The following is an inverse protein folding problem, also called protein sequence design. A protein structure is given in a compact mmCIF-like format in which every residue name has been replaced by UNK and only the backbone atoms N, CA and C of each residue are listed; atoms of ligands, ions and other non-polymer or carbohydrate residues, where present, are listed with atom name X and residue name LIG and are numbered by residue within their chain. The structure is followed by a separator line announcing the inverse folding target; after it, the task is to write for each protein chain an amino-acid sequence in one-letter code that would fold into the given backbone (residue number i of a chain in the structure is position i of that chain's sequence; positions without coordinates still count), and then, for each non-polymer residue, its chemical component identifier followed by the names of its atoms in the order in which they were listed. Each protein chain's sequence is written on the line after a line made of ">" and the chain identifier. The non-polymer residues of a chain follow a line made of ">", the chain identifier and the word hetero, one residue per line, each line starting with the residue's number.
data_IF_472140517901
#
_entry.id   IF_472140517901
#
_cell.length_a   1.000
_cell.length_b   1.000
_cell.length_c   1.000
_cell.angle_alpha   90.00
_cell.angle_beta   90.00
_cell.angle_gamma   90.00
#
_symmetry.space_group_name_H-M   'P 1'
#
loop_
_entity.id
_entity.type
_entity.pdbx_description
1 polymer ?
#
# COMPACT_ATOMS: atom_id res chain seq x y z
N UNK A 1 11.98 -13.40 9.02
CA UNK A 1 12.30 -13.85 7.60
C UNK A 1 12.65 -15.26 7.25
N UNK A 2 12.12 -16.65 6.93
CA UNK A 2 12.88 -17.73 6.54
C UNK A 2 13.02 -17.20 4.91
N UNK A 3 14.94 -18.17 4.87
CA UNK A 3 14.85 -18.29 3.37
C UNK A 3 14.06 -19.03 2.55
N UNK A 4 12.99 -19.99 2.74
CA UNK A 4 12.13 -19.90 2.11
C UNK A 4 10.66 -19.25 1.45
N UNK A 5 10.70 -18.01 2.17
CA UNK A 5 9.51 -16.79 1.57
C UNK A 5 10.52 -16.07 0.28
N UNK A 6 12.27 -16.14 0.36
CA UNK A 6 12.61 -15.64 -0.70
C UNK A 6 13.03 -16.85 -2.23
N UNK A 7 12.48 -17.87 -1.52
CA UNK A 7 13.17 -19.17 -2.54
C UNK A 7 12.56 -18.63 -4.27
N UNK A 8 11.30 -18.47 -4.31
CA UNK A 8 10.62 -18.14 -5.86
C UNK A 8 11.42 -16.96 -6.29
N UNK A 9 11.89 -15.96 -5.71
CA UNK A 9 12.36 -14.54 -6.04
C UNK A 9 14.18 -14.66 -6.22
N UNK A 10 14.67 -16.17 -6.02
CA UNK A 10 15.95 -16.26 -6.14
C UNK A 10 16.30 -17.25 -7.25
N UNK A 11 15.01 -17.71 -8.29
CA UNK A 11 15.19 -18.59 -9.13
C UNK A 11 15.35 -18.13 -10.49
N UNK A 12 14.62 -16.95 -10.66
CA UNK A 12 14.48 -16.36 -11.20
C UNK A 12 14.99 -14.69 -11.79
N UNK A 13 15.88 -14.89 -12.89
CA UNK A 13 16.57 -13.27 -13.54
C UNK A 13 15.44 -12.24 -13.79
N UNK A 14 15.53 -10.77 -12.65
CA UNK A 14 14.26 -10.12 -12.67
C UNK A 14 14.92 -8.97 -13.21
N UNK A 15 13.45 -8.53 -14.52
CA UNK A 15 12.87 -6.88 -14.75
C UNK A 15 12.05 -6.57 -13.56
N UNK A 16 12.28 -5.71 -13.17
CA UNK A 16 11.50 -5.26 -12.02
C UNK A 16 10.75 -3.43 -12.18
N UNK A 17 9.20 -4.17 -11.76
CA UNK A 17 8.24 -2.92 -12.39
C UNK A 17 7.37 -2.07 -10.91
N UNK A 18 8.02 -0.79 -10.37
CA UNK A 18 7.42 -0.52 -9.73
C UNK A 18 6.09 0.25 -10.33
N UNK A 19 5.17 0.11 -9.49
CA UNK A 19 3.71 0.47 -9.59
C UNK A 19 3.68 1.40 -8.78
N UNK A 20 3.26 2.80 -8.93
CA UNK A 20 2.73 3.70 -8.48
C UNK A 20 0.90 3.75 -8.50
N UNK A 21 0.20 3.45 -7.49
CA UNK A 21 -1.12 3.73 -8.11
C UNK A 21 -1.66 4.70 -7.71
N UNK A 22 -2.33 5.80 -8.23
CA UNK A 22 -2.71 7.00 -8.14
C UNK A 22 -4.10 6.99 -7.99
N UNK A 23 -4.46 7.62 -6.71
CA UNK A 23 -6.04 7.78 -6.50
C UNK A 23 -6.46 9.05 -5.98
N UNK A 24 -7.94 9.21 -6.12
CA UNK A 24 -8.19 10.41 -5.48
C UNK A 24 -9.31 11.13 -4.69
N UNK A 25 -9.19 12.09 -3.83
CA UNK A 25 -9.77 12.46 -2.97
C UNK A 25 -10.42 12.68 -2.98
N UNK A 26 -11.26 12.12 -1.18
CA UNK A 26 -12.11 12.12 -0.32
C UNK A 26 -12.82 13.85 -0.29
N UNK A 27 -13.65 14.20 -0.13
CA UNK A 27 -13.89 15.87 -0.14
C UNK A 27 -13.53 15.99 1.55
N UNK A 28 -12.01 15.63 1.61
CA UNK A 28 -11.44 16.12 2.89
C UNK A 28 -11.62 17.49 3.48
N UNK A 29 -11.24 18.23 2.41
CA UNK A 29 -11.64 19.81 2.77
C UNK A 29 -12.73 19.96 3.20
N UNK A 30 -14.08 19.39 3.67
CA UNK A 30 -14.77 19.93 3.71
C UNK A 30 -15.18 18.95 5.63
N UNK A 31 -14.24 18.44 5.65
CA UNK A 31 -14.16 17.78 7.21
C UNK A 31 -12.72 17.62 8.08
N UNK A 32 -11.88 18.74 7.54
CA UNK A 32 -10.61 19.09 7.52
C UNK A 32 -9.73 18.24 8.07
N UNK A 33 -9.40 16.91 7.42
CA UNK A 33 -8.83 15.99 7.72
C UNK A 33 -7.85 15.97 7.02
N UNK A 34 -7.44 16.73 6.12
CA UNK A 34 -5.91 16.83 5.26
C UNK A 34 -5.36 18.24 5.64
N UNK A 35 -4.03 18.38 5.33
CA UNK A 35 -3.32 19.94 4.99
C UNK A 35 -3.05 20.00 3.84
N UNK A 36 -3.28 19.64 2.56
CA UNK A 36 -3.07 19.76 1.38
C UNK A 36 -4.86 19.85 0.75
N UNK A 37 -4.64 20.58 -0.12
CA UNK A 37 -6.24 20.89 -1.25
C UNK A 37 -5.85 19.38 -2.05
N UNK A 38 -7.28 19.29 -2.68
CA UNK A 38 -7.32 18.08 -3.58
C UNK A 38 -6.48 18.46 -4.89
N UNK A 39 -6.33 19.48 -5.69
CA UNK A 39 -5.42 19.93 -6.84
C UNK A 39 -4.25 19.17 -6.72
N UNK A 40 -3.57 18.85 -5.40
CA UNK A 40 -2.21 18.45 -4.78
C UNK A 40 -1.86 17.11 -5.88
N UNK A 41 -3.14 16.08 -5.43
CA UNK A 41 -3.43 14.61 -6.32
C UNK A 41 -2.80 15.07 -7.96
N UNK A 42 -3.04 15.91 -8.35
CA UNK A 42 -3.39 15.81 -9.82
C UNK A 42 -1.51 16.71 -10.12
N UNK A 43 -1.58 17.41 -9.34
CA UNK A 43 -0.09 18.00 -9.30
C UNK A 43 1.07 16.89 -9.76
N UNK A 44 0.75 15.97 -8.29
CA UNK A 44 1.52 15.16 -8.42
C UNK A 44 1.73 13.95 -9.22
N UNK A 45 1.01 13.68 -9.88
CA UNK A 45 0.73 12.89 -11.05
C UNK A 45 1.83 13.72 -12.17
N UNK A 46 1.21 14.60 -12.90
CA UNK A 46 2.37 15.52 -13.56
C UNK A 46 3.89 15.21 -12.72
N UNK A 47 4.12 15.39 -11.92
CA UNK A 47 5.36 15.34 -11.24
C UNK A 47 5.87 14.15 -11.63
N UNK A 48 5.23 12.62 -10.80
CA UNK A 48 5.34 11.67 -11.30
C UNK A 48 5.94 11.44 -13.04
N UNK A 49 5.12 11.89 -13.61
CA UNK A 49 5.45 12.06 -15.14
C UNK A 49 6.61 12.56 -15.58
N UNK A 50 7.02 14.26 -14.77
CA UNK A 50 8.19 14.63 -14.96
C UNK A 50 9.23 14.30 -14.69
N UNK A 51 9.17 13.23 -14.06
CA UNK A 51 10.36 12.61 -13.59
C UNK A 51 10.82 13.21 -11.80
N UNK A 52 10.22 14.00 -11.26
CA UNK A 52 10.68 15.22 -10.37
C UNK A 52 10.16 14.70 -8.73
N UNK A 53 8.97 13.88 -8.72
CA UNK A 53 9.21 12.88 -7.36
C UNK A 53 10.21 11.94 -6.93
N UNK A 54 9.85 11.61 -5.27
CA UNK A 54 10.88 10.39 -5.02
C UNK A 54 10.99 9.26 -5.19
N UNK A 55 9.59 8.66 -5.82
CA UNK A 55 9.75 7.46 -6.47
C UNK A 55 10.89 7.36 -7.82
N UNK A 56 10.62 8.54 -8.44
CA UNK A 56 10.96 8.35 -9.91
C UNK A 56 12.90 8.13 -9.94
N UNK A 57 13.69 9.03 -8.49
CA UNK A 57 14.79 8.84 -8.37
C UNK A 57 15.04 7.71 -7.55
N UNK A 58 14.32 7.26 -6.79
CA UNK A 58 14.12 5.77 -6.02
C UNK A 58 14.46 3.98 -7.39
N UNK A 59 13.57 4.61 -8.50
CA UNK A 59 13.01 3.29 -9.08
C UNK A 59 14.05 3.65 -9.83
N UNK A 60 15.01 4.63 -10.54
CA UNK A 60 16.28 4.60 -10.90
C UNK A 60 17.51 3.91 -10.57
N UNK A 61 17.18 4.59 -9.04
CA UNK A 61 18.52 4.06 -8.05
C UNK A 61 18.45 2.25 -7.89
N UNK A 62 17.28 1.72 -7.74
CA UNK A 62 16.97 0.48 -7.87
C UNK A 62 16.74 -0.07 -8.77
N UNK A 63 16.96 -0.05 -10.32
CA UNK A 63 16.41 -0.36 -11.51
C UNK A 63 15.00 -0.88 -11.59
N UNK A 64 14.04 -0.48 -11.32
CA UNK A 64 12.68 -0.54 -10.87
C UNK A 64 11.85 0.62 -12.37
N UNK A 65 11.40 -0.28 -13.10
CA UNK A 65 10.52 0.11 -13.85
C UNK A 65 9.40 0.85 -13.45
N UNK A 66 9.10 1.94 -13.82
CA UNK A 66 7.90 3.18 -12.65
C UNK A 66 6.71 2.99 -13.59
N UNK A 67 5.32 2.74 -13.66
CA UNK A 67 4.51 2.81 -14.34
C UNK A 67 3.32 3.96 -12.94
N UNK A 68 2.39 4.53 -13.64
CA UNK A 68 1.93 5.28 -12.97
C UNK A 68 0.62 4.82 -13.78
N UNK A 69 -0.72 4.87 -12.81
CA UNK A 69 -2.31 4.24 -13.13
C UNK A 69 -2.99 5.32 -12.56
N UNK A 70 -3.33 6.49 -13.51
CA UNK A 70 -4.31 7.36 -12.39
C UNK A 70 -5.83 7.24 -12.71
N UNK A 71 -6.56 7.18 -12.07
CA UNK A 71 -7.73 6.71 -11.13
C UNK A 71 -8.58 7.56 -11.29
N UNK A 72 -9.34 8.02 -12.31
CA UNK A 72 -9.97 9.01 -12.77
C UNK A 72 -10.00 10.41 -11.68
N UNK A 73 -9.05 10.91 -12.04
CA UNK A 73 -8.42 12.44 -10.97
C UNK A 73 -9.74 13.15 -11.16
N UNK A 74 -10.65 13.50 -11.94
CA UNK A 74 -11.95 14.58 -12.16
C UNK A 74 -12.91 14.40 -11.71
N UNK A 75 -12.88 13.30 -10.69
CA UNK A 75 -14.54 12.90 -9.66
C UNK A 75 -13.60 12.24 -8.64
N UNK A 76 -13.85 13.29 -7.70
CA UNK A 76 -13.11 12.50 -6.30
C UNK A 76 -14.46 11.11 -5.68
N UNK A 77 -14.31 10.27 -4.94
CA UNK A 77 -14.89 9.55 -4.07
C UNK A 77 -15.56 9.94 -3.63
N UNK A 78 -17.02 9.37 -3.05
CA UNK A 78 -17.99 10.20 -2.22
C UNK A 78 -17.59 10.13 -0.75
N UNK A 79 -18.01 11.39 0.38
CA UNK A 79 -17.98 11.53 1.64
C UNK A 79 -18.49 9.86 1.89
N UNK A 80 -17.36 9.52 2.24
CA UNK A 80 -18.30 8.06 3.56
C UNK A 80 -18.90 8.16 4.53
N UNK A 81 -18.65 9.54 5.42
CA UNK A 81 -20.23 9.60 6.32
C UNK A 81 -20.81 9.90 6.15
N UNK A 82 -21.35 10.36 4.74
CA UNK A 82 -22.97 10.17 4.14
C UNK A 82 -23.27 9.48 3.10
N UNK A 83 -22.73 8.55 2.32
CA UNK A 83 -22.53 7.44 1.17
C UNK A 83 -21.96 6.01 1.03
N UNK A 84 -21.85 5.70 0.64
CA UNK A 84 -20.93 4.59 0.28
C UNK A 84 -19.36 5.40 -0.93
N UNK A 85 -18.33 5.17 -0.40
CA UNK A 85 -17.08 5.75 -1.48
C UNK A 85 -17.49 5.75 -2.31
N UNK A 86 -17.63 4.54 -3.22
CA UNK A 86 -17.70 4.56 -4.29
C UNK A 86 -19.29 3.68 -4.76
N UNK A 87 -19.31 3.40 -6.12
CA UNK A 87 -20.42 2.87 -6.21
C UNK A 87 -19.80 1.45 -6.44
N UNK A 88 -20.39 0.27 -7.00
CA UNK A 88 -20.25 -0.99 -7.15
C UNK A 88 -19.26 -0.90 -8.25
N UNK A 89 -19.61 -0.31 -9.38
CA UNK A 89 -18.50 -0.21 -10.89
C UNK A 89 -17.48 0.43 -10.62
N UNK A 90 -17.47 1.54 -9.82
CA UNK A 90 -16.15 2.54 -9.57
C UNK A 90 -15.04 1.42 -8.72
N UNK A 91 -15.73 0.49 -7.73
CA UNK A 91 -14.75 0.01 -6.95
C UNK A 91 -14.10 -1.19 -7.71
N UNK A 92 -15.21 -2.27 -8.36
CA UNK A 92 -14.71 -3.00 -9.70
C UNK A 92 -13.95 -3.13 -10.35
N UNK A 93 -13.93 -1.12 -11.28
CA UNK A 93 -13.28 -0.54 -12.21
C UNK A 93 -11.82 -0.19 -11.73
N UNK A 94 -11.84 -0.09 -10.19
CA UNK A 94 -10.39 0.29 -9.34
C UNK A 94 -9.57 -0.92 -9.28
N UNK A 95 -10.28 -2.08 -9.18
CA UNK A 95 -10.00 -3.58 -8.71
C UNK A 95 -9.08 -3.80 -9.98
N UNK A 96 -10.14 -3.92 -11.02
CA UNK A 96 -9.80 -4.20 -12.13
C UNK A 96 -8.46 -3.55 -12.89
N UNK A 97 -8.48 -2.22 -12.52
CA UNK A 97 -7.61 -1.24 -12.75
C UNK A 97 -6.03 -1.95 -12.31
N UNK A 98 -6.40 -2.00 -11.09
CA UNK A 98 -5.15 -3.04 -10.57
C UNK A 98 -4.51 -4.30 -11.17
N UNK A 99 -5.62 -4.92 -11.51
CA UNK A 99 -5.13 -6.16 -11.61
C UNK A 99 -4.38 -6.33 -13.21
N UNK A 100 -4.83 -5.12 -13.80
CA UNK A 100 -4.19 -5.15 -14.95
C UNK A 100 -2.61 -4.95 -14.87
N UNK A 101 -2.65 -4.09 -14.09
CA UNK A 101 -1.40 -3.67 -14.04
C UNK A 101 -0.06 -4.46 -13.72
N UNK A 102 -0.70 -5.78 -13.32
CA UNK A 102 0.55 -7.09 -12.62
C UNK A 102 0.21 -8.09 -14.15
N UNK A 103 -0.67 -7.83 -14.83
CA UNK A 103 -1.01 -8.79 -16.04
C UNK A 103 0.42 -9.32 -16.91
N UNK A 104 1.58 -8.65 -17.16
CA UNK A 104 2.58 -8.86 -17.55
C UNK A 104 3.55 -9.59 -16.86
N UNK A 105 3.20 -10.17 -15.52
CA UNK A 105 3.89 -10.87 -14.79
C UNK A 105 5.48 -11.03 -13.97
N UNK A 106 5.52 -9.49 -13.90
CA UNK A 106 6.86 -9.02 -13.24
C UNK A 106 7.37 -9.97 -12.21
N UNK A 107 8.86 -10.06 -11.55
CA UNK A 107 9.17 -11.07 -10.89
C UNK A 107 9.06 -10.79 -9.37
N UNK A 108 8.68 -9.15 -9.25
CA UNK A 108 8.45 -8.27 -8.47
C UNK A 108 7.40 -7.06 -8.61
N UNK A 109 6.64 -6.86 -7.89
CA UNK A 109 5.25 -5.95 -8.17
C UNK A 109 6.10 -5.06 -6.83
N UNK A 110 6.21 -3.70 -6.81
CA UNK A 110 6.37 -2.68 -5.49
C UNK A 110 5.15 -1.95 -5.42
N UNK A 111 4.31 -1.87 -5.17
CA UNK A 111 3.20 -1.19 -4.95
C UNK A 111 3.25 -0.31 -4.21
N UNK A 112 2.80 1.41 -4.46
CA UNK A 112 2.46 2.32 -3.41
C UNK A 112 1.46 3.22 -3.66
N UNK A 113 1.36 4.04 -3.63
CA UNK A 113 -0.12 5.09 -3.88
C UNK A 113 -0.01 6.68 -3.27
N UNK A 114 -0.69 7.38 -3.82
CA UNK A 114 -0.98 8.60 -4.03
C UNK A 114 -1.83 9.63 -3.95
N UNK A 115 -2.65 10.06 -2.25
CA UNK A 115 -3.85 10.30 -2.15
C UNK A 115 -3.91 11.39 -1.25
N UNK A 116 -4.01 12.49 -1.49
CA UNK A 116 -4.29 13.40 -0.27
C UNK A 116 -5.75 13.33 0.52
N UNK A 117 -5.56 12.55 1.49
CA UNK A 117 -6.21 12.34 2.66
C UNK A 117 -6.69 10.81 3.05
N UNK A 118 -6.14 10.23 2.22
CA UNK A 118 -6.18 9.03 2.57
C UNK A 118 -5.74 8.30 3.59
N UNK A 119 -4.87 8.80 4.30
CA UNK A 119 -4.98 8.20 5.52
C UNK A 119 -5.47 8.17 6.33
N UNK A 120 -6.99 8.68 6.40
CA UNK A 120 -8.22 8.37 6.98
C UNK A 120 -8.54 7.61 6.49
N UNK A 121 -9.02 7.32 5.35
CA UNK A 121 -9.69 6.20 5.04
C UNK A 121 -8.93 4.64 5.20
N UNK A 122 -7.39 4.81 5.05
CA UNK A 122 -6.74 3.51 5.47
C UNK A 122 -6.76 3.28 7.24
N UNK A 123 -6.97 4.25 7.95
CA UNK A 123 -7.65 3.92 9.37
C UNK A 123 -8.54 3.71 9.18
N UNK A 124 -9.94 4.14 8.72
CA UNK A 124 -10.97 3.26 8.81
C UNK A 124 -11.38 1.97 8.00
N UNK A 125 -10.34 1.36 7.06
CA UNK A 125 -10.61 0.28 6.70
C UNK A 125 -9.78 -0.54 7.67
N UNK A 126 -8.81 -0.07 8.16
CA UNK A 126 -8.45 -0.44 9.73
C UNK A 126 -9.46 -1.33 10.51
N UNK A 127 -9.77 -0.27 11.06
CA UNK A 127 -10.88 -0.23 12.09
C UNK A 127 -11.90 -1.03 11.44
N UNK A 128 -12.40 -1.08 10.56
CA UNK A 128 -13.34 -2.23 9.73
C UNK A 128 -13.08 -3.31 9.55
N UNK A 129 -11.29 -3.87 10.19
CA UNK A 129 -11.25 -5.04 9.08
C UNK A 129 -10.56 -5.76 10.72
N UNK A 130 -10.13 -5.29 11.42
CA UNK A 130 -9.47 -5.61 12.97
C UNK A 130 -9.74 -4.71 13.88
N UNK A 131 -10.99 -4.10 14.37
CA UNK A 131 -11.50 -3.29 15.38
C UNK A 131 -10.16 -2.72 15.79
N UNK A 132 -11.07 -2.73 17.61
CA UNK A 132 -10.40 -1.40 18.19
C UNK A 132 -11.08 -0.50 17.83
N UNK A 133 -10.01 0.86 18.74
CA UNK A 133 -11.08 2.29 18.57
C UNK A 133 -10.12 2.74 17.42
N UNK A 134 -10.78 3.45 16.94
CA UNK A 134 -9.72 4.61 15.89
C UNK A 134 -8.98 5.48 16.34
N UNK A 135 -8.78 5.99 17.60
CA UNK A 135 -7.56 6.06 17.69
C UNK A 135 -6.27 4.62 17.73
N UNK A 136 -6.31 3.88 17.81
CA UNK A 136 -5.90 2.71 16.87
C UNK A 136 -5.32 2.74 15.80
N UNK A 137 -5.47 3.64 15.27
CA UNK A 137 -5.59 3.64 13.64
C UNK A 137 -5.47 5.32 13.00
N UNK A 138 -5.44 5.96 13.90
CA UNK A 138 -5.41 7.31 13.25
C UNK A 138 -4.03 7.82 13.89
N UNK A 139 -3.48 8.86 12.57
CA UNK A 139 -2.08 9.22 12.78
C UNK A 139 -2.44 10.80 12.11
N UNK A 140 -1.15 11.23 11.89
CA UNK A 140 -1.11 12.85 11.43
C UNK A 140 -0.95 12.84 10.11
N UNK A 141 -0.65 11.62 9.53
CA UNK A 141 -0.94 11.59 7.93
C UNK A 141 0.60 12.55 7.65
N UNK A 142 -0.28 13.71 6.47
CA UNK A 142 0.84 14.91 6.01
C UNK A 142 1.14 15.65 6.96
N UNK A 143 0.68 15.94 8.10
CA UNK A 143 0.95 16.57 9.12
C UNK A 143 -0.22 17.34 9.56
N UNK A 144 -0.94 16.81 9.93
CA UNK A 144 -2.37 17.30 10.84
C UNK A 144 -1.80 17.93 12.49
N UNK A 145 -2.73 18.52 12.92
CA UNK A 145 -2.08 18.87 14.61
C UNK A 145 -3.36 18.10 15.19
N UNK A 146 -3.27 18.16 16.23
CA UNK A 146 -3.83 17.30 17.46
C UNK A 146 -5.53 17.57 17.33
N UNK A 147 -5.83 18.74 16.85
CA UNK A 147 -7.11 19.33 16.76
C UNK A 147 -7.39 18.56 15.41
N UNK A 148 -6.67 17.84 13.92
CA UNK A 148 -7.21 17.48 12.68
C UNK A 148 -6.76 15.71 13.26
N UNK A 149 -5.94 15.33 14.15
CA UNK A 149 -6.33 14.06 14.30
C UNK A 149 -7.71 13.99 15.34
N UNK A 150 -8.22 14.77 16.17
CA UNK A 150 -9.39 14.85 16.58
C UNK A 150 -10.46 14.60 15.16
N UNK A 151 -10.44 15.62 14.78
CA UNK A 151 -11.26 15.36 13.57
C UNK A 151 -11.38 14.13 12.65
N UNK A 152 -10.04 13.41 12.58
CA UNK A 152 -9.91 12.41 11.69
C UNK A 152 -10.65 10.67 12.16
N UNK A 153 -10.14 10.82 13.85
CA UNK A 153 -11.01 9.95 14.52
C UNK A 153 -12.46 10.14 14.09
N UNK A 154 -13.34 11.08 14.71
CA UNK A 154 -14.86 11.24 14.36
C UNK A 154 -15.14 11.31 13.12
N UNK A 155 -14.36 11.17 11.84
CA UNK A 155 -14.61 11.22 10.87
C UNK A 155 -14.99 9.30 10.45
N UNK A 156 -13.62 8.76 10.81
CA UNK A 156 -13.44 7.38 10.62
C UNK A 156 -14.84 6.69 11.55
N UNK A 157 -15.82 7.16 12.68
CA UNK A 157 -16.29 6.57 14.08
C UNK A 157 -17.32 6.71 12.92
N UNK A 158 -17.87 8.06 12.73
CA UNK A 158 -19.13 8.18 11.73
C UNK A 158 -19.34 7.64 10.51
N UNK A 159 -18.11 7.48 9.87
CA UNK A 159 -18.44 6.17 8.76
C UNK A 159 -18.71 4.84 8.67
N UNK A 160 -17.59 4.21 10.27
CA UNK A 160 -18.46 2.90 10.64
C UNK A 160 -19.77 2.61 10.74
N UNK A 161 -19.84 4.10 12.05
CA UNK A 161 -21.36 3.85 12.26
C UNK A 161 -22.40 3.71 11.14
N UNK A 162 -21.83 4.25 9.98
CA UNK A 162 -23.06 4.55 8.79
C UNK A 162 -22.90 3.51 8.40
N UNK A 163 -22.46 2.44 8.16
CA UNK A 163 -22.06 1.46 7.03
C UNK A 163 -21.86 0.02 8.03
N UNK A 164 -22.19 0.18 9.23
CA UNK A 164 -21.97 -0.97 9.93
C UNK A 164 -22.17 -2.40 10.01
N UNK A 165 -23.85 -2.02 9.22
CA UNK A 165 -24.02 -3.31 8.70
C UNK A 165 -24.08 -4.09 7.36
N UNK A 166 -23.31 -3.23 6.88
CA UNK A 166 -23.26 -3.85 5.55
C UNK A 166 -21.70 -4.09 5.27
N UNK A 167 -20.84 -3.69 6.39
CA UNK A 167 -19.12 -3.71 6.06
C UNK A 167 -19.47 -5.94 6.24
N UNK A 168 -19.66 -6.15 5.53
CA UNK A 168 -19.87 -7.79 5.49
C UNK A 168 -19.02 -8.85 4.68
N UNK A 169 -18.06 -7.79 3.73
CA UNK A 169 -17.32 -8.55 3.02
C UNK A 169 -16.00 -7.53 2.44
N UNK A 170 -14.96 -8.06 2.33
CA UNK A 170 -13.64 -6.95 1.37
C UNK A 170 -14.00 -5.80 0.53
N UNK A 171 -14.99 -6.55 -0.15
CA UNK A 171 -15.48 -6.02 -1.28
C UNK A 171 -16.25 -4.54 -1.33
N UNK A 172 -17.26 -4.85 0.46
CA UNK A 172 -17.91 -3.78 0.94
C UNK A 172 -17.16 -2.80 1.61
N UNK A 173 -16.12 -3.39 2.51
CA UNK A 173 -15.29 -2.95 3.37
C UNK A 173 -14.41 -1.66 1.80
N UNK A 174 -13.58 -2.35 1.24
CA UNK A 174 -13.27 -1.15 0.50
C UNK A 174 -14.02 -0.50 -0.70
N UNK A 175 -15.47 -0.75 -0.55
CA UNK A 175 -16.36 0.32 -2.04
C UNK A 175 -17.01 0.94 -0.68
N UNK A 176 -17.36 0.76 0.32
CA UNK A 176 -17.89 1.75 1.67
C UNK A 176 -16.76 2.69 2.18
N UNK A 177 -15.73 2.37 2.50
CA UNK A 177 -14.63 2.83 3.32
C UNK A 177 -13.94 3.65 2.70
N UNK A 178 -13.30 2.18 1.11
CA UNK A 178 -12.04 3.16 0.72
C UNK A 178 -11.80 3.81 -0.33
N UNK A 179 -10.57 3.85 -1.27
CA UNK A 179 -10.45 4.94 -2.40
C UNK A 179 -10.46 3.91 -3.48
N UNK A 180 -10.23 4.64 -4.97
CA UNK A 180 -10.28 3.84 -5.83
C UNK A 180 -8.52 3.16 -6.09
N UNK A 181 -7.65 4.14 -5.50
CA UNK A 181 -5.74 3.27 -5.51
C UNK A 181 -6.29 2.16 -4.21
N UNK A 182 -6.91 2.15 -3.10
CA UNK A 182 -6.74 1.58 -2.31
C UNK A 182 -7.47 -0.04 -2.86
N UNK A 183 -8.52 0.39 -3.73
CA UNK A 183 -9.15 -0.92 -4.08
C UNK A 183 -8.25 -1.36 -5.14
N UNK A 184 -7.44 -0.47 -6.40
CA UNK A 184 -6.79 -1.14 -6.94
C UNK A 184 -5.34 -1.60 -6.53
N UNK A 185 -4.88 -1.45 -5.24
CA UNK A 185 -3.97 -2.19 -4.92
C UNK A 185 -4.29 -3.69 -4.55
N UNK A 186 -5.46 -3.45 -4.08
CA UNK A 186 -6.09 -4.80 -3.65
C UNK A 186 -6.32 -5.94 -4.42
N UNK A 187 -6.45 -5.10 -5.73
CA UNK A 187 -6.66 -5.56 -7.15
C UNK A 187 -5.91 -6.69 -7.56
N UNK A 188 -4.24 -5.77 -7.61
CA UNK A 188 -2.95 -5.94 -7.62
C UNK A 188 -2.30 -6.78 -6.74
N UNK A 189 -2.75 -7.00 -5.05
CA UNK A 189 -1.63 -7.96 -4.74
C UNK A 189 -2.61 -9.27 -5.10
N UNK A 190 -4.15 -9.28 -5.10
CA UNK A 190 -4.72 -10.41 -5.56
C UNK A 190 -4.33 -11.27 -6.84
N UNK A 191 -4.31 -10.39 -7.59
CA UNK A 191 -3.66 -11.00 -9.21
C UNK A 191 -2.28 -10.97 -9.36
N UNK A 192 -1.08 -10.81 -8.26
CA UNK A 192 -0.06 -11.31 -8.26
C UNK A 192 -0.16 -12.15 -7.70
N UNK A 193 -1.20 -12.77 -6.66
CA UNK A 193 -1.25 -13.92 -5.91
C UNK A 193 -1.48 -14.60 -6.96
N UNK A 194 -2.28 -14.64 -7.74
CA UNK A 194 -2.85 -15.55 -9.06
C UNK A 194 -1.88 -15.71 -9.65
N UNK A 195 -1.10 -14.71 -10.28
CA UNK A 195 0.28 -14.98 -11.30
C UNK A 195 1.21 -15.91 -10.68
N UNK A 196 1.04 -16.07 -8.75
CA UNK A 196 2.78 -16.39 -8.31
C UNK A 196 4.06 -15.25 -8.79
N UNK A 197 3.47 -13.95 -8.82
CA UNK A 197 4.19 -13.02 -8.48
C UNK A 197 4.48 -12.15 -7.15
N UNK A 198 5.92 -12.32 -6.08
CA UNK A 198 5.98 -11.47 -5.17
C UNK A 198 5.19 -9.95 -5.06
N UNK A 199 5.02 -9.68 -4.01
CA UNK A 199 4.43 -7.92 -3.66
C UNK A 199 5.29 -7.47 -2.81
N UNK A 200 5.89 -6.33 -2.56
CA UNK A 200 6.35 -5.20 -1.80
C UNK A 200 5.55 -4.22 -1.39
N UNK A 201 4.86 -4.34 -0.79
CA UNK A 201 3.64 -3.17 -0.19
C UNK A 201 4.44 -2.24 0.94
N UNK A 202 4.22 -0.61 0.69
CA UNK A 202 4.56 0.19 1.06
C UNK A 202 4.51 0.62 2.26
N UNK A 203 4.13 1.51 2.75
CA UNK A 203 3.46 2.22 3.91
C UNK A 203 2.35 1.89 4.30
N UNK A 204 1.97 2.25 5.71
CA UNK A 204 0.55 2.11 5.94
C UNK A 204 -0.69 1.96 5.48
N UNK A 205 -0.72 3.18 4.69
CA UNK A 205 -2.38 3.25 3.82
C UNK A 205 -2.10 2.51 2.76
N UNK A 206 -0.80 1.60 2.08
CA UNK A 206 -0.55 0.65 0.91
C UNK A 206 -0.88 -0.57 2.15
N UNK A 207 -0.31 -0.66 2.53
CA UNK A 207 -0.58 -2.13 3.83
C UNK A 207 -2.19 -1.70 3.97
N UNK A 208 -2.92 -1.00 4.41
CA UNK A 208 -4.28 -1.36 4.88
C UNK A 208 -5.07 -1.13 3.71
N UNK A 209 -5.00 -1.15 2.40
CA UNK A 209 -5.69 -1.31 1.32
C UNK A 209 -5.89 -2.89 1.00
N UNK A 210 -5.17 -3.85 1.85
CA UNK A 210 -4.90 -5.17 1.64
C UNK A 210 -5.79 -5.65 3.60
N UNK A 211 -5.83 -4.80 3.78
CA UNK A 211 -6.25 -5.26 5.48
C UNK A 211 -7.68 -5.68 5.68
N UNK A 212 -8.77 -5.33 4.76
CA UNK A 212 -9.86 -6.23 4.40
C UNK A 212 -10.19 -7.61 3.71
N UNK A 213 -8.75 -7.81 3.17
CA UNK A 213 -8.51 -9.07 2.55
C UNK A 213 -8.01 -10.17 3.75
N UNK A 214 -6.63 -9.71 4.07
CA UNK A 214 -6.09 -9.89 5.36
C UNK A 214 -6.95 -10.85 6.88
N UNK A 215 -7.64 -9.67 6.94
CA UNK A 215 -8.65 -9.97 7.84
C UNK A 215 -10.01 -11.29 7.27
N UNK A 216 -10.12 -11.35 6.19
CA UNK A 216 -11.02 -12.66 5.65
C UNK A 216 -10.34 -13.35 5.34
N UNK A 217 -8.99 -13.75 4.83
CA UNK A 217 -8.21 -14.75 4.30
C UNK A 217 -6.77 -14.36 4.70
N UNK A 218 -6.29 -15.05 5.89
CA UNK A 218 -4.80 -14.32 6.62
C UNK A 218 -3.71 -14.42 5.79
N UNK A 219 -4.08 -15.79 4.71
CA UNK A 219 -2.87 -16.17 4.10
C UNK A 219 -2.67 -15.65 2.96
N UNK A 220 -3.68 -15.03 2.03
CA UNK A 220 -3.69 -14.00 0.81
C UNK A 220 -2.72 -13.17 0.60
N UNK A 221 -1.95 -12.66 1.54
CA UNK A 221 -0.54 -12.13 1.74
C UNK A 221 0.44 -12.79 2.02
N UNK A 222 0.34 -14.16 1.78
CA UNK A 222 2.00 -15.30 1.85
C UNK A 222 2.81 -14.43 0.66
N UNK A 223 2.40 -14.47 -0.37
CA UNK A 223 3.64 -14.01 -1.07
C UNK A 223 3.88 -12.13 -0.93
N UNK A 224 3.46 -11.38 -0.05
CA UNK A 224 3.71 -10.60 0.27
C UNK A 224 4.78 -10.02 1.05
N UNK A 225 5.56 -9.11 1.20
CA UNK A 225 6.74 -8.55 1.78
C UNK A 225 6.52 -7.07 2.25
N UNK A 226 6.66 -6.50 3.50
CA UNK A 226 6.00 -5.26 4.23
C UNK A 226 7.84 -5.02 3.93
N UNK A 227 7.86 -3.24 3.00
CA UNK A 227 9.30 -2.79 2.62
C UNK A 227 9.74 -1.83 3.82
N UNK A 228 8.94 -1.59 4.64
CA UNK A 228 8.85 -0.88 5.75
C UNK A 228 7.94 -0.18 6.96
N UNK A 229 8.15 -0.61 7.90
CA UNK A 229 7.29 0.55 8.98
C UNK A 229 7.29 1.72 8.86
N UNK A 230 6.22 2.54 8.52
CA UNK A 230 5.96 3.94 8.54
C UNK A 230 6.14 4.62 10.07
N UNK A 231 5.88 5.90 9.92
CA UNK A 231 6.22 6.42 11.08
C UNK A 231 4.67 6.66 11.46
N UNK A 232 3.92 6.34 10.73
CA UNK A 232 2.15 6.60 11.49
C UNK A 232 1.59 5.42 12.33
N UNK A 233 1.19 5.51 13.20
CA UNK A 233 1.39 4.99 14.59
C UNK A 233 0.67 3.89 14.37
N UNK A 234 -0.53 3.71 13.96
CA UNK A 234 -1.48 2.52 13.21
C UNK A 234 -0.62 1.11 12.66
N UNK A 235 0.55 1.63 12.25
CA UNK A 235 0.98 1.21 10.64
C UNK A 235 1.64 -0.88 11.32
N UNK A 236 2.60 -0.14 12.57
CA UNK A 236 3.10 -1.45 13.40
C UNK A 236 2.26 -2.30 13.64
N UNK A 237 0.85 -2.07 14.31
CA UNK A 237 -0.06 -2.60 14.84
C UNK A 237 -0.88 -3.27 13.55
N UNK A 238 -0.98 -2.74 12.71
CA UNK A 238 -1.20 -3.07 11.34
C UNK A 238 -0.63 -4.27 10.78
N UNK A 239 0.57 -4.12 10.69
CA UNK A 239 2.04 -5.37 10.06
C UNK A 239 1.47 -6.22 11.23
N UNK A 240 1.28 -6.58 12.52
CA UNK A 240 1.44 -7.44 13.64
C UNK A 240 0.32 -8.17 13.13
N UNK A 241 -1.08 -7.47 12.91
CA UNK A 241 -2.36 -8.12 12.47
C UNK A 241 -2.09 -8.58 11.30
N UNK A 242 -1.28 -8.62 10.14
CA UNK A 242 -1.48 -9.02 8.77
C UNK A 242 -0.01 -9.91 9.03
N UNK A 243 0.66 -10.13 10.19
CA UNK A 243 2.10 -11.21 10.28
C UNK A 243 3.06 -10.77 9.08
N UNK A 244 3.01 -9.29 8.90
CA UNK A 244 4.29 -9.21 8.13
C UNK A 244 5.17 -8.54 8.83
N UNK A 245 6.73 -8.52 8.64
CA UNK A 245 7.53 -7.86 9.28
C UNK A 245 8.41 -7.64 8.69
N UNK A 246 8.50 -6.26 8.79
CA UNK A 246 9.34 -4.84 7.83
C UNK A 246 10.44 -5.49 7.68
N UNK A 247 10.94 -4.78 6.04
CA UNK A 247 12.39 -5.07 5.96
C UNK A 247 12.80 -3.73 6.36
N UNK A 248 12.16 -2.49 6.91
CA UNK A 248 13.63 -1.07 7.18
C UNK A 248 12.12 -0.40 8.62
N UNK A 249 12.91 -0.03 8.88
CA UNK A 249 12.38 1.07 10.00
C UNK A 249 13.27 2.38 10.11
N UNK A 250 12.85 3.01 9.26
CA UNK A 250 13.85 4.74 9.21
C UNK A 250 12.64 5.68 9.30
N UNK A 251 11.79 5.92 10.10
CA UNK A 251 10.89 6.60 10.19
C UNK A 251 10.59 7.40 8.93
N UNK A 252 10.32 6.93 7.74
CA UNK A 252 9.31 7.62 6.68
C UNK A 252 8.26 7.22 6.15
N UNK A 253 7.33 8.41 6.17
CA UNK A 253 6.01 8.70 5.60
C UNK A 253 5.91 9.43 4.50
N UNK A 254 6.53 9.12 3.63
CA UNK A 254 6.51 10.27 1.86
C UNK A 254 5.20 9.20 1.67
N UNK A 255 4.85 7.99 1.50
CA UNK A 255 4.32 6.90 0.51
C UNK A 255 4.99 7.10 -0.69
N UNK A 256 4.66 6.70 -1.70
CA UNK A 256 4.63 6.91 -3.37
C UNK A 256 5.57 5.82 -3.46
N UNK A 257 5.60 4.39 -2.90
CA UNK A 257 6.51 3.62 -2.58
C UNK A 257 7.39 3.82 -2.13
N UNK A 258 8.17 4.55 -1.08
CA UNK A 258 8.95 5.02 -1.39
C UNK A 258 10.21 4.38 -0.64
N UNK A 259 9.58 3.85 0.74
CA UNK A 259 9.96 2.60 1.27
C UNK A 259 10.06 1.45 0.95
N UNK A 260 9.04 1.06 0.20
CA UNK A 260 9.04 -0.49 -0.92
C UNK A 260 10.24 -0.23 -1.89
N UNK A 261 10.28 0.90 -2.56
CA UNK A 261 11.23 1.03 -3.32
C UNK A 261 12.77 0.51 -2.69
N UNK A 262 13.03 1.41 -1.80
CA UNK A 262 14.20 1.49 -0.67
C UNK A 262 14.62 -0.01 -0.62
N UNK A 263 13.54 -1.01 -0.08
CA UNK A 263 13.49 -2.11 0.61
C UNK A 263 13.85 -3.09 -0.44
N UNK A 264 13.85 -2.25 -1.68
CA UNK A 264 13.68 -3.32 -2.90
C UNK A 264 15.79 -3.51 -3.31
N UNK A 265 16.39 -2.20 -2.56
CA UNK A 265 17.79 -2.41 -2.59
C UNK A 265 18.37 -3.57 -1.98
N UNK A 266 17.91 -3.74 -0.44
CA UNK A 266 17.98 -4.85 0.61
C UNK A 266 18.03 -6.56 -0.30
N UNK A 267 16.86 -6.21 -0.86
CA UNK A 267 16.56 -7.48 -1.82
C UNK A 267 17.13 -7.91 -2.74
N UNK A 268 17.83 -6.82 -3.56
CA UNK A 268 18.99 -7.32 -4.55
C UNK A 268 19.98 -7.82 -4.00
N UNK A 269 20.52 -6.98 -2.76
CA UNK A 269 21.81 -7.47 -2.09
C UNK A 269 21.51 -8.69 -1.45
N UNK A 270 20.54 -9.15 -1.12
CA UNK A 270 20.45 -10.50 -0.64
C UNK A 270 20.52 -11.84 -1.96
N UNK A 271 20.22 -11.30 -3.19
CA UNK A 271 19.99 -11.63 -4.24
C UNK A 271 21.58 -12.25 -4.55
N UNK A 272 22.06 -11.19 -4.55
CA UNK A 272 23.75 -11.51 -5.14
C UNK A 272 24.51 -11.41 -4.34
N UNK A 273 24.79 -11.66 -2.64
CA UNK A 273 24.69 -12.81 -1.92
C UNK A 273 24.55 -14.23 -2.22
N UNK A 274 23.09 -14.73 -2.25
CA UNK A 274 23.02 -16.25 -2.26
C UNK A 274 23.07 -16.29 -4.00
N UNK A 275 23.64 -15.71 -4.94
CA UNK A 275 24.01 -16.12 -5.81
C UNK A 275 25.37 -15.99 -6.59
N UNK A 276 25.91 -15.48 -5.52
CA UNK A 276 27.76 -15.25 -5.68
C UNK A 276 28.58 -15.89 -4.57
N UNK A 277 27.86 -16.00 -2.90
CA UNK A 277 28.84 -16.25 -2.61
C UNK A 277 28.76 -17.92 -2.43
N UNK A 278 30.48 -18.33 -2.40
CA UNK A 278 30.51 -19.65 -2.40
C UNK A 278 30.34 -20.32 -0.84
N UNK A 279 30.20 -21.42 -0.84
CA UNK A 279 30.08 -22.30 0.35
C UNK A 279 31.64 -22.55 1.07
N UNK A 280 31.40 -23.11 1.98
CA UNK A 280 32.15 -23.46 2.60
C UNK A 280 33.39 -24.61 2.13
N UNK A 281 32.65 -25.38 1.70
CA UNK A 281 33.50 -26.61 0.84
C UNK A 281 33.84 -26.16 -0.80
N UNK A 282 33.50 -25.17 -1.76
CA UNK A 282 34.02 -24.58 -2.65
C UNK A 282 34.92 -23.21 -2.36
N UNK A 283 34.98 -22.82 -0.86
CA UNK A 283 36.05 -21.92 -0.71
C UNK A 283 37.35 -22.49 0.28
N UNK A 284 36.93 -23.60 0.12
CA UNK A 284 38.37 -24.07 0.87
C UNK A 284 38.44 -24.54 2.20
N UNK A 285 37.20 -24.02 2.82
CA UNK A 285 37.13 -23.69 4.35
C UNK A 285 36.87 -25.13 5.29
N UNK A 286 37.18 -24.98 6.24
CA UNK A 286 37.30 -26.20 6.82
C UNK A 286 35.82 -26.08 7.44
N UNK A 287 35.02 -27.20 7.57
CA UNK A 287 33.47 -27.02 8.71
C UNK A 287 33.84 -27.43 9.91
N UNK A 288 33.57 -26.79 10.73
CA UNK A 288 34.10 -27.62 12.56
C UNK A 288 33.10 -28.79 12.50
#
# INVERSE_FOLDING_TARGET
>A
MTLHALRPLLERHLPERALAVEPRVIKDRARGVSAFPASVTAQMVANFEHGGAAINALSRAAGLDLKIVSLDLDRPTADFTEAPAMSEYECLAAINAGTAAVADAPDLVVLGEMGIGNSTTAAALCLASFGGSASDWVGPGTGVDGEGIGRKIAVVEAGIALHRDALTTPFEILRRLGGRELAAIAGAVVAARLAGVPVMLDGFICCAAVAPLAAACPDILAHCLAGHVSAEPGHRRLLDRMRLEPLLSLGMRLGEASGAATATLLVRAALAVHAEMATFAEAGVSAA
#
